data_IF_362241103066
#
_entry.id   IF_362241103066
#
_cell.length_a   1.000
_cell.length_b   1.000
_cell.length_c   1.000
_cell.angle_alpha   90.00
_cell.angle_beta   90.00
_cell.angle_gamma   90.00
#
_symmetry.space_group_name_H-M   'P 1'
#
loop_
_entity.id
_entity.type
_entity.pdbx_description
1 polymer ?
#
# COMPACT_ATOMS: atom_id res chain seq x y z
N UNK A 1 -50.13 -11.34 -40.78
CA UNK A 1 -49.45 -11.36 -39.29
C UNK A 1 -48.20 -10.81 -39.02
N UNK A 2 -47.96 -9.91 -38.78
CA UNK A 2 -46.16 -9.22 -38.28
C UNK A 2 -46.20 -9.54 -36.63
N UNK A 3 -44.68 -9.82 -36.73
CA UNK A 3 -44.07 -10.14 -34.95
C UNK A 3 -43.45 -9.15 -35.07
N UNK A 4 -43.79 -8.34 -33.27
CA UNK A 4 -43.15 -7.13 -32.88
C UNK A 4 -41.97 -7.70 -32.22
N UNK A 5 -41.13 -7.32 -32.69
CA UNK A 5 -39.42 -7.55 -31.87
C UNK A 5 -39.56 -6.81 -30.72
N UNK A 6 -39.36 -7.51 -29.43
CA UNK A 6 -39.11 -6.21 -28.29
C UNK A 6 -37.74 -6.24 -28.38
N UNK A 7 -37.25 -4.81 -28.74
CA UNK A 7 -36.38 -4.14 -28.33
C UNK A 7 -35.87 -3.75 -26.79
N UNK A 8 -34.55 -4.43 -26.35
CA UNK A 8 -34.21 -4.03 -25.44
C UNK A 8 -33.65 -3.01 -25.20
N UNK A 9 -33.94 -1.53 -24.38
CA UNK A 9 -33.98 -0.12 -24.32
C UNK A 9 -32.95 -0.12 -23.44
N UNK A 10 -31.48 0.20 -24.27
CA UNK A 10 -30.27 0.00 -23.57
C UNK A 10 -30.05 1.08 -22.72
N UNK A 11 -30.89 2.36 -23.19
CA UNK A 11 -30.90 3.03 -21.81
C UNK A 11 -31.31 3.27 -20.62
N UNK A 12 -32.38 2.61 -20.66
CA UNK A 12 -33.09 1.90 -19.25
C UNK A 12 -32.34 1.27 -17.91
N UNK A 13 -31.30 0.27 -18.94
CA UNK A 13 -30.15 -0.33 -18.60
C UNK A 13 -28.79 0.26 -17.87
N UNK A 14 -28.30 1.45 -18.43
CA UNK A 14 -27.46 2.72 -18.31
C UNK A 14 -27.91 3.25 -17.08
N UNK A 15 -29.24 3.67 -17.11
CA UNK A 15 -29.34 4.34 -16.13
C UNK A 15 -30.30 3.85 -14.91
N UNK A 16 -29.99 2.33 -14.95
CA UNK A 16 -30.29 1.45 -13.48
C UNK A 16 -28.67 0.72 -13.13
N UNK A 17 -27.95 1.03 -13.93
CA UNK A 17 -26.48 0.69 -13.31
C UNK A 17 -25.50 2.25 -13.23
N UNK A 18 -26.08 3.25 -13.09
CA UNK A 18 -25.36 4.27 -12.97
C UNK A 18 -26.06 5.08 -12.02
N UNK A 19 -25.76 5.18 -10.69
CA UNK A 19 -26.35 6.10 -9.61
C UNK A 19 -25.72 7.56 -9.84
N UNK A 20 -26.13 8.57 -10.74
CA UNK A 20 -25.32 9.69 -10.47
C UNK A 20 -26.14 10.67 -9.33
N UNK A 21 -25.17 10.53 -8.08
CA UNK A 21 -25.09 11.43 -7.33
C UNK A 21 -24.16 12.80 -7.89
N UNK A 22 -25.13 13.88 -8.11
CA UNK A 22 -24.66 15.25 -8.45
C UNK A 22 -25.79 16.00 -8.51
N UNK A 23 -25.60 16.50 -7.47
CA UNK A 23 -26.46 17.98 -7.22
C UNK A 23 -25.34 18.92 -6.51
N UNK A 24 -24.41 19.95 -7.21
CA UNK A 24 -24.11 20.49 -6.88
C UNK A 24 -25.05 21.79 -6.99
N UNK A 25 -25.47 22.68 -6.24
CA UNK A 25 -25.78 23.96 -5.64
C UNK A 25 -24.68 24.93 -4.95
N UNK A 26 -24.34 25.68 -5.34
CA UNK A 26 -23.64 27.04 -4.65
C UNK A 26 -24.00 27.69 -4.29
N UNK A 27 -23.51 28.47 -2.83
CA UNK A 27 -23.16 29.40 -2.34
C UNK A 27 -22.76 29.65 -1.19
N UNK A 28 -22.14 31.02 -0.38
CA UNK A 28 -20.85 30.95 0.39
C UNK A 28 -21.36 31.86 1.55
N UNK A 29 -21.29 31.50 3.07
CA UNK A 29 -20.36 32.68 3.58
C UNK A 29 -20.36 31.96 5.52
N UNK A 30 -19.29 31.58 5.99
CA UNK A 30 -19.01 31.90 7.82
C UNK A 30 -19.79 31.70 8.48
N UNK A 31 -19.35 30.58 9.90
CA UNK A 31 -19.00 31.07 11.39
C UNK A 31 -17.95 30.02 11.74
N UNK A 32 -17.23 29.99 12.70
CA UNK A 32 -16.43 29.17 13.36
C UNK A 32 -16.90 28.53 14.73
N UNK A 33 -16.53 27.69 15.68
CA UNK A 33 -15.45 26.49 15.38
C UNK A 33 -16.09 25.79 16.88
N UNK A 34 -16.38 23.99 17.01
CA UNK A 34 -15.78 23.74 18.38
C UNK A 34 -15.30 22.21 17.83
N UNK A 35 -14.50 22.20 18.94
CA UNK A 35 -13.63 20.62 19.33
C UNK A 35 -14.28 19.82 19.32
N UNK A 36 -13.92 18.59 18.95
CA UNK A 36 -13.68 17.07 20.24
C UNK A 36 -13.05 16.26 19.52
N UNK A 37 -11.81 16.28 20.30
CA UNK A 37 -10.50 15.24 20.70
C UNK A 37 -11.72 13.49 20.89
N UNK A 38 -10.66 12.59 20.40
CA UNK A 38 -10.45 11.65 22.21
C UNK A 38 -9.47 11.50 22.04
N UNK A 39 -8.54 11.33 23.18
CA UNK A 39 -7.61 11.03 23.95
C UNK A 39 -6.44 10.02 23.45
N UNK A 40 -5.55 10.83 23.10
CA UNK A 40 -4.56 9.20 23.18
C UNK A 40 -3.90 9.45 24.02
N UNK A 41 -3.90 8.19 25.03
CA UNK A 41 -2.76 7.88 26.21
C UNK A 41 -1.46 7.79 25.13
N UNK A 42 -1.14 9.12 24.98
CA UNK A 42 0.64 8.86 24.72
C UNK A 42 1.30 7.88 25.54
N UNK A 43 2.03 6.75 25.45
CA UNK A 43 3.54 6.45 25.57
C UNK A 43 3.97 5.32 25.21
N UNK A 44 5.19 5.46 24.63
CA UNK A 44 6.20 4.50 24.18
C UNK A 44 6.24 3.69 22.65
N UNK A 45 7.40 4.35 21.77
CA UNK A 45 8.54 3.85 21.54
C UNK A 45 8.25 2.24 20.79
N UNK A 46 8.03 2.46 19.17
CA UNK A 46 8.96 1.25 18.32
C UNK A 46 8.19 1.49 17.40
N UNK A 47 9.49 1.88 16.07
CA UNK A 47 9.08 1.89 15.02
C UNK A 47 8.06 1.62 14.36
N UNK A 48 7.38 2.33 14.22
CA UNK A 48 5.97 2.08 13.01
C UNK A 48 6.65 1.23 11.18
N UNK A 49 6.30 0.71 11.46
CA UNK A 49 6.33 -0.07 10.33
C UNK A 49 5.59 0.60 9.10
N UNK A 50 6.53 1.02 7.98
CA UNK A 50 5.77 1.95 6.93
C UNK A 50 4.70 0.96 6.25
N UNK A 51 4.52 0.33 6.04
CA UNK A 51 3.29 -0.80 5.47
C UNK A 51 2.79 -1.51 6.22
N UNK A 52 1.89 -0.45 7.44
CA UNK A 52 0.41 -1.10 8.04
C UNK A 52 -0.69 -0.80 7.09
N UNK A 53 -0.82 -1.16 6.10
CA UNK A 53 -2.21 -1.19 5.52
C UNK A 53 -3.52 -1.01 6.50
N UNK A 54 -3.65 -0.02 7.14
CA UNK A 54 -4.92 0.29 8.44
C UNK A 54 -5.90 -0.27 7.68
N UNK A 55 -6.13 -0.05 6.34
CA UNK A 55 -7.36 -0.42 5.82
C UNK A 55 -7.87 -2.21 5.51
N UNK A 56 -6.84 -2.95 5.45
CA UNK A 56 -6.98 -4.74 4.98
C UNK A 56 -7.04 -5.35 6.56
N UNK A 57 -7.03 -4.39 7.40
CA UNK A 57 -6.90 -5.36 9.23
C UNK A 57 -8.67 -5.43 9.89
N UNK A 58 -9.24 -5.17 8.78
CA UNK A 58 -10.89 -5.32 9.46
C UNK A 58 -11.62 -6.20 9.52
N UNK A 59 -10.77 -7.42 9.37
CA UNK A 59 -11.75 -8.79 10.06
C UNK A 59 -11.30 -9.10 11.23
N UNK A 60 -11.48 -7.91 12.24
CA UNK A 60 -11.43 -8.31 13.57
C UNK A 60 -12.58 -9.60 14.16
N UNK A 61 -12.43 -10.48 14.08
CA UNK A 61 -13.08 -11.54 14.59
C UNK A 61 -11.66 -12.16 15.63
N UNK A 62 -12.34 -12.06 16.91
CA UNK A 62 -11.32 -12.10 18.35
C UNK A 62 -10.50 -13.82 18.70
N UNK A 63 -10.07 -14.03 17.91
CA UNK A 63 -9.27 -15.31 18.53
C UNK A 63 -8.14 -15.51 17.89
N UNK A 64 -7.51 -14.81 16.19
CA UNK A 64 -6.21 -15.13 16.08
C UNK A 64 -5.81 -13.87 15.30
N UNK A 65 -4.26 -13.25 16.01
CA UNK A 65 -3.20 -12.40 15.35
C UNK A 65 -3.28 -12.59 13.98
N UNK A 66 -4.20 -12.44 13.00
CA UNK A 66 -3.62 -12.90 11.82
C UNK A 66 -3.85 -11.84 10.67
N UNK A 67 -2.73 -11.57 10.31
CA UNK A 67 -2.44 -10.27 9.39
C UNK A 67 -2.14 -10.86 8.27
N UNK A 68 -2.82 -10.01 7.30
CA UNK A 68 -2.60 -9.75 5.67
C UNK A 68 -1.38 -9.49 5.58
N UNK A 69 -0.10 -9.79 5.01
CA UNK A 69 1.34 -9.23 5.22
C UNK A 69 1.54 -9.68 3.34
N UNK A 70 2.41 -8.65 3.04
CA UNK A 70 3.63 -9.00 1.86
C UNK A 70 5.17 -9.44 2.58
N UNK A 71 5.25 -10.54 2.03
CA UNK A 71 7.13 -10.71 2.42
C UNK A 71 7.22 -10.06 1.90
N UNK A 72 7.43 -9.50 0.32
CA UNK A 72 8.64 -9.03 0.06
C UNK A 72 8.75 -7.88 0.41
N UNK A 73 7.84 -7.09 0.81
CA UNK A 73 7.99 -5.41 1.62
C UNK A 73 9.01 -6.10 2.79
N UNK A 74 9.20 -6.69 3.58
CA UNK A 74 10.40 -7.35 4.43
C UNK A 74 10.94 -7.41 3.93
N UNK A 75 11.54 -8.03 2.82
CA UNK A 75 12.92 -8.58 2.52
C UNK A 75 13.43 -7.44 1.77
N UNK A 76 12.61 -6.50 1.00
CA UNK A 76 13.16 -5.13 0.26
C UNK A 76 13.77 -4.20 1.49
N UNK A 77 12.93 -3.96 2.42
CA UNK A 77 13.58 -3.27 3.48
C UNK A 77 14.66 -3.80 4.58
N UNK A 78 14.63 -4.93 4.64
CA UNK A 78 15.84 -5.90 5.29
C UNK A 78 17.29 -5.46 4.32
N UNK A 79 16.82 -5.79 2.58
CA UNK A 79 18.14 -5.57 1.78
C UNK A 79 18.43 -3.91 1.68
N UNK A 80 17.31 -2.86 1.95
CA UNK A 80 17.75 -1.42 1.36
C UNK A 80 18.63 -0.74 2.50
N UNK A 81 18.51 -1.28 3.71
CA UNK A 81 19.68 -0.18 4.39
C UNK A 81 20.97 -0.93 4.31
N UNK A 82 21.21 -2.22 4.08
CA UNK A 82 22.79 -2.88 3.55
C UNK A 82 23.44 -2.12 2.54
N UNK A 83 22.36 -2.15 1.45
CA UNK A 83 22.50 -1.53 0.09
C UNK A 83 23.08 -0.22 0.11
N UNK A 84 21.99 0.73 0.67
CA UNK A 84 22.34 2.32 1.25
C UNK A 84 23.42 2.39 2.00
N UNK A 85 24.02 1.63 2.45
CA UNK A 85 25.22 1.85 3.02
C UNK A 85 26.36 1.42 2.54
N UNK A 86 26.35 0.37 1.73
CA UNK A 86 27.54 0.26 0.42
C UNK A 86 27.72 1.25 -0.64
N UNK A 87 25.91 2.03 -1.08
CA UNK A 87 26.49 2.79 -1.91
C UNK A 87 26.15 4.38 -1.50
N UNK A 88 27.56 4.52 -1.69
CA UNK A 88 27.23 6.49 -1.49
C UNK A 88 26.39 7.13 -2.52
N UNK A 89 25.15 7.00 -1.86
CA UNK A 89 23.85 7.55 -2.22
C UNK A 89 22.87 8.40 -0.99
N UNK A 90 22.35 9.35 -1.52
CA UNK A 90 21.14 9.70 -0.63
C UNK A 90 20.46 9.26 0.54
N UNK A 91 19.90 10.04 1.42
CA UNK A 91 19.52 8.51 2.36
C UNK A 91 18.49 9.87 3.17
N UNK A 92 17.82 10.39 2.35
CA UNK A 92 16.67 11.33 2.64
C UNK A 92 15.75 10.68 2.65
N UNK A 93 14.51 10.57 3.34
CA UNK A 93 13.17 9.62 3.39
C UNK A 93 12.61 9.61 1.80
N UNK A 94 12.82 10.43 1.54
CA UNK A 94 11.61 10.69 -0.28
C UNK A 94 12.96 9.73 -1.00
N UNK A 95 14.09 9.62 -1.04
CA UNK A 95 14.86 8.97 -1.75
C UNK A 95 14.57 7.21 -1.72
N UNK A 96 14.47 7.30 -0.01
CA UNK A 96 14.55 5.67 0.43
C UNK A 96 12.72 5.52 -0.18
N UNK A 97 12.04 6.19 -0.08
CA UNK A 97 10.90 5.86 -0.10
C UNK A 97 10.24 5.30 -1.80
N UNK A 98 11.03 5.97 -2.72
CA UNK A 98 11.39 6.10 -4.12
C UNK A 98 12.22 4.85 -4.78
N UNK A 99 13.24 3.99 -3.69
CA UNK A 99 13.82 3.32 -3.78
C UNK A 99 12.62 2.53 -3.52
N UNK A 100 11.96 1.84 -2.32
CA UNK A 100 11.08 0.72 -2.17
C UNK A 100 10.20 0.81 -3.14
N UNK A 101 9.38 2.03 -3.45
CA UNK A 101 8.34 2.05 -4.87
C UNK A 101 8.84 1.30 -5.79
N UNK A 102 9.88 1.59 -6.36
CA UNK A 102 10.46 1.30 -7.68
C UNK A 102 10.68 0.03 -7.48
N UNK A 103 11.70 -0.75 -6.79
CA UNK A 103 11.94 -1.96 -6.27
C UNK A 103 10.50 -2.84 -6.04
N UNK A 104 9.42 -2.57 -5.53
CA UNK A 104 8.04 -3.28 -5.49
C UNK A 104 7.34 -3.18 -6.47
N UNK A 105 7.37 -2.41 -7.23
CA UNK A 105 6.94 -2.50 -8.30
C UNK A 105 7.32 -3.13 -9.51
N UNK A 106 8.68 -3.58 -9.18
CA UNK A 106 9.42 -4.88 -10.74
C UNK A 106 9.41 -6.01 -9.79
N UNK A 107 9.12 -6.27 -8.22
CA UNK A 107 9.07 -7.61 -7.87
C UNK A 107 7.85 -8.33 -8.08
N UNK A 108 7.68 -9.47 -7.87
CA UNK A 108 6.31 -10.03 -7.63
C UNK A 108 6.01 -9.86 -6.30
N UNK A 109 5.08 -9.76 -5.88
CA UNK A 109 4.73 -9.63 -4.31
C UNK A 109 4.08 -11.29 -4.17
N UNK A 110 4.35 -10.78 -2.95
CA UNK A 110 4.17 -12.30 -1.95
C UNK A 110 3.25 -12.04 -0.77
N UNK A 111 1.74 -12.05 -1.11
CA UNK A 111 0.71 -11.55 -0.08
C UNK A 111 0.27 -12.94 0.68
N UNK A 112 0.34 -13.18 2.14
CA UNK A 112 0.19 -14.16 3.00
C UNK A 112 -0.88 -13.34 4.06
N UNK A 113 -1.49 -14.73 4.29
CA UNK A 113 -2.51 -14.34 5.49
C UNK A 113 -1.98 -15.35 6.72
N UNK A 114 -1.52 -14.84 7.38
CA UNK A 114 -0.62 -15.46 8.94
C UNK A 114 -0.31 -14.65 10.18
N UNK A 115 -0.28 -16.04 10.97
CA UNK A 115 0.50 -15.40 12.50
C UNK A 115 1.60 -14.07 12.27
N UNK A 116 2.41 -13.20 12.96
CA UNK A 116 3.56 -12.43 12.69
C UNK A 116 4.67 -13.42 13.11
N UNK A 117 4.31 -14.75 13.99
CA UNK A 117 5.67 -15.32 13.64
C UNK A 117 5.85 -16.44 12.47
N UNK A 118 4.78 -17.20 12.41
CA UNK A 118 4.65 -17.70 10.76
C UNK A 118 5.37 -16.51 9.70
N UNK A 119 5.03 -15.28 9.27
CA UNK A 119 5.55 -14.20 8.34
C UNK A 119 6.71 -14.66 8.84
N UNK A 120 7.43 -14.14 9.96
CA UNK A 120 9.18 -14.32 10.26
C UNK A 120 9.86 -15.35 10.20
N UNK A 121 9.10 -16.42 10.04
CA UNK A 121 10.09 -18.13 10.02
C UNK A 121 9.86 -18.06 8.14
N UNK A 122 9.01 -17.80 7.73
CA UNK A 122 8.92 -17.69 5.99
C UNK A 122 9.61 -16.74 5.39
N UNK A 123 10.06 -15.79 6.26
CA UNK A 123 10.93 -14.81 5.65
C UNK A 123 12.82 -15.38 5.60
N UNK A 124 13.22 -16.00 6.78
CA UNK A 124 14.01 -16.98 6.85
C UNK A 124 13.94 -18.23 6.04
N UNK A 125 12.86 -18.83 5.69
CA UNK A 125 12.80 -19.65 4.80
C UNK A 125 13.25 -19.75 3.46
N UNK A 126 13.23 -18.20 2.71
CA UNK A 126 13.07 -17.92 1.53
C UNK A 126 14.45 -17.28 1.09
N UNK A 127 15.38 -18.45 0.90
CA UNK A 127 16.54 -18.03 0.54
C UNK A 127 16.72 -17.61 -0.97
N UNK A 128 15.86 -17.97 -1.57
CA UNK A 128 15.94 -17.78 -3.30
C UNK A 128 15.50 -16.61 -3.92
N UNK A 129 14.57 -15.56 -3.30
CA UNK A 129 14.21 -14.69 -3.73
C UNK A 129 14.84 -13.47 -3.05
N UNK A 130 15.58 -14.01 -2.09
CA UNK A 130 16.72 -12.88 -1.23
C UNK A 130 17.74 -12.52 -2.43
N UNK A 131 18.02 -13.24 -3.54
CA UNK A 131 18.92 -12.68 -4.71
C UNK A 131 17.93 -11.62 -5.81
N UNK A 132 17.10 -12.00 -6.19
CA UNK A 132 16.42 -11.19 -7.10
C UNK A 132 15.86 -10.10 -6.43
N UNK A 133 15.46 -10.41 -4.97
CA UNK A 133 15.27 -9.11 -4.62
C UNK A 133 17.04 -7.79 -4.45
N UNK A 134 18.03 -8.31 -4.08
CA UNK A 134 18.97 -7.92 -4.07
C UNK A 134 19.46 -6.63 -5.79
N UNK A 135 19.19 -7.52 -6.49
CA UNK A 135 19.65 -6.97 -7.67
C UNK A 135 18.28 -6.06 -8.17
N UNK A 136 17.05 -6.11 -8.08
CA UNK A 136 15.80 -5.22 -8.10
C UNK A 136 16.07 -4.28 -7.18
N UNK A 137 16.79 -3.98 -5.86
CA UNK A 137 17.10 -2.81 -5.20
C UNK A 137 18.29 -2.19 -5.83
N UNK A 138 19.32 -2.52 -6.17
CA UNK A 138 20.19 -2.51 -6.95
C UNK A 138 19.91 -1.49 -8.03
N UNK A 139 18.83 -2.06 -9.17
CA UNK A 139 18.36 -0.70 -9.62
C UNK A 139 18.01 -0.03 -9.61
N UNK A 140 17.07 -0.28 -8.43
CA UNK A 140 16.17 1.12 -8.03
C UNK A 140 16.83 2.37 -7.41
N UNK A 141 18.02 1.75 -6.85
CA UNK A 141 19.10 3.07 -6.14
C UNK A 141 19.76 3.06 -6.95
N UNK A 142 20.47 2.34 -8.28
CA UNK A 142 21.00 3.28 -9.73
C UNK A 142 20.13 4.78 -10.36
N UNK A 143 18.70 3.58 -10.19
CA UNK A 143 17.86 4.95 -10.75
C UNK A 143 17.33 5.98 -9.91
N UNK A 144 17.10 5.96 -9.03
CA UNK A 144 16.85 7.23 -8.05
C UNK A 144 18.20 8.32 -7.96
N UNK A 145 19.21 7.29 -7.86
CA UNK A 145 20.39 8.26 -8.17
C UNK A 145 21.02 9.13 -9.07
N UNK A 146 20.34 8.68 -10.44
CA UNK A 146 20.60 9.14 -11.27
C UNK A 146 19.77 10.32 -11.51
N UNK A 147 18.32 10.07 -11.29
CA UNK A 147 17.38 11.39 -11.14
C UNK A 147 17.03 11.61 -9.84
N UNK A 148 17.52 12.29 -8.74
CA UNK A 148 16.85 12.47 -7.49
C UNK A 148 15.68 13.46 -7.77
N UNK A 149 14.68 13.36 -6.84
CA UNK A 149 13.29 14.15 -7.05
C UNK A 149 13.91 15.01 -5.46
N UNK A 150 14.36 14.82 -4.56
CA UNK A 150 14.76 15.69 -3.17
C UNK A 150 15.49 16.94 -3.61
#
# INVERSE_FOLDING_TARGET
>A
MAKIKKTFDRELMYKKIMPTNLKRETEQVQDAPVEYAPNIPEKNNSKETIFQNKELNLIKEEKNNVILYNVTEKLVLNKLDATLKKMNCCRCDRCKEDIIAIALNNLKPMYMVATKDEITQKIHEIRDIGSEVTTEVIKAVLTVRKNPRH
#
